data_IF_180519648789
#
_entry.id   IF_180519648789
#
_cell.length_a   1.000
_cell.length_b   1.000
_cell.length_c   1.000
_cell.angle_alpha   90.00
_cell.angle_beta   90.00
_cell.angle_gamma   90.00
#
_symmetry.space_group_name_H-M   'P 1'
#
loop_
_entity.id
_entity.type
_entity.pdbx_description
1 polymer ?
#
# COMPACT_ATOMS: atom_id res chain seq x y z
N UNK A 1 2.82 24.54 -0.01
CA UNK A 1 2.97 22.59 -0.23
C UNK A 1 2.31 22.05 -1.73
N UNK A 2 3.18 22.02 -2.40
CA UNK A 2 2.98 21.63 -3.60
C UNK A 2 2.18 20.21 -3.86
N UNK A 3 0.80 20.08 -4.08
CA UNK A 3 -0.20 18.51 -4.06
C UNK A 3 0.73 17.74 -5.10
N UNK A 4 0.97 16.85 -4.08
CA UNK A 4 0.97 15.53 -4.53
C UNK A 4 0.77 14.67 -4.89
N UNK A 5 0.65 14.13 -6.32
CA UNK A 5 -0.35 13.14 -7.12
C UNK A 5 -0.74 11.98 -6.34
N UNK A 6 -1.87 11.18 -5.66
CA UNK A 6 -2.01 10.26 -4.92
C UNK A 6 -1.89 8.98 -6.02
N UNK A 7 -1.74 9.09 -7.76
CA UNK A 7 -1.51 8.34 -8.55
C UNK A 7 -1.50 8.82 -9.67
N UNK A 8 -0.64 8.72 -10.55
CA UNK A 8 0.05 9.30 -11.81
C UNK A 8 -0.35 7.70 -13.10
N UNK A 9 -1.03 7.89 -14.42
CA UNK A 9 -0.99 7.03 -15.06
C UNK A 9 -1.62 7.22 -16.34
N UNK A 10 -2.30 6.55 -17.09
CA UNK A 10 -3.57 7.14 -18.41
C UNK A 10 -4.49 6.67 -18.79
N UNK A 11 -5.22 7.29 -19.03
CA UNK A 11 -6.67 6.84 -19.84
C UNK A 11 -6.26 6.68 -21.26
N UNK A 12 -6.86 5.69 -21.39
CA UNK A 12 -6.97 4.76 -22.57
C UNK A 12 -8.36 5.00 -23.34
N UNK A 13 -8.76 5.53 -24.33
CA UNK A 13 -9.91 5.58 -25.73
C UNK A 13 -9.27 5.18 -26.53
N UNK A 14 -10.18 3.60 -26.77
CA UNK A 14 -9.82 2.70 -27.99
C UNK A 14 -8.24 2.80 -27.78
N UNK A 15 -7.20 3.33 -29.10
CA UNK A 15 -5.92 3.57 -29.32
C UNK A 15 -5.40 4.72 -29.15
N UNK A 16 -6.02 5.97 -27.98
CA UNK A 16 -5.59 6.98 -27.85
C UNK A 16 -5.45 6.87 -26.74
N UNK A 17 -4.30 7.77 -25.57
CA UNK A 17 -4.00 7.25 -24.42
C UNK A 17 -3.29 8.53 -24.05
N UNK A 18 -3.91 9.29 -23.17
CA UNK A 18 -4.05 10.48 -22.04
C UNK A 18 -3.29 10.62 -20.81
N UNK A 19 -1.96 10.89 -20.80
CA UNK A 19 -1.43 10.81 -19.13
C UNK A 19 -2.68 11.65 -18.10
N UNK A 20 -3.02 11.16 -16.88
CA UNK A 20 -3.71 11.79 -16.17
C UNK A 20 -2.82 11.70 -14.77
N UNK A 21 -3.36 12.73 -13.90
CA UNK A 21 -3.04 12.34 -12.20
C UNK A 21 -4.12 12.50 -11.29
N UNK A 22 -3.95 11.65 -10.35
CA UNK A 22 -5.35 11.99 -9.56
C UNK A 22 -4.89 12.15 -8.22
N UNK A 23 -5.44 13.20 -7.66
CA UNK A 23 -5.54 14.17 -6.61
C UNK A 23 -6.90 13.89 -5.43
N UNK A 24 -6.54 13.27 -4.23
CA UNK A 24 -7.49 13.15 -2.62
C UNK A 24 -8.23 14.40 -3.07
N UNK A 25 -9.82 14.16 -3.44
CA UNK A 25 -10.91 15.29 -3.20
C UNK A 25 -10.81 16.19 -1.80
N UNK A 26 -10.83 15.63 -0.93
CA UNK A 26 -10.48 15.49 0.29
C UNK A 26 -9.06 15.43 1.14
N UNK A 27 -8.80 16.21 1.94
CA UNK A 27 -7.49 16.08 2.89
C UNK A 27 -8.23 15.73 4.19
N UNK A 28 -8.01 14.64 4.63
CA UNK A 28 -8.37 14.30 5.76
C UNK A 28 -7.25 15.27 6.86
N UNK A 29 -7.64 16.41 7.30
CA UNK A 29 -6.54 17.45 8.01
C UNK A 29 -5.38 16.35 8.67
N UNK A 30 -4.28 17.51 8.88
CA UNK A 30 -2.98 17.05 8.74
C UNK A 30 -2.96 16.42 10.66
N UNK A 31 -2.93 15.23 10.25
CA UNK A 31 -3.32 14.20 11.48
C UNK A 31 -2.30 14.62 12.32
N UNK A 32 -2.57 15.02 13.64
CA UNK A 32 -1.32 15.09 14.91
C UNK A 32 -1.09 13.88 15.07
N UNK A 33 0.20 13.26 14.64
CA UNK A 33 0.77 12.32 15.17
C UNK A 33 1.72 12.08 15.73
N UNK A 34 0.88 11.29 17.23
CA UNK A 34 1.94 11.57 17.97
C UNK A 34 3.03 10.29 17.62
N UNK A 35 3.91 10.51 19.03
CA UNK A 35 5.26 9.28 18.58
C UNK A 35 5.33 8.74 20.38
N UNK A 36 5.20 7.70 20.44
CA UNK A 36 5.45 7.48 21.88
C UNK A 36 7.17 7.66 22.21
N UNK A 37 6.89 7.98 23.51
CA UNK A 37 8.15 8.74 24.49
C UNK A 37 8.25 7.52 25.51
N UNK A 38 9.13 7.19 25.50
CA UNK A 38 9.77 6.81 26.87
C UNK A 38 9.73 7.27 28.38
N UNK A 39 8.48 7.68 28.78
CA UNK A 39 7.89 8.80 30.30
C UNK A 39 9.63 8.71 31.37
N UNK A 40 9.92 7.80 31.78
CA UNK A 40 11.38 8.29 32.36
C UNK A 40 12.30 8.93 31.42
N UNK A 41 12.75 8.64 30.18
CA UNK A 41 14.33 8.90 29.85
C UNK A 41 13.99 10.01 28.73
N UNK A 42 12.42 10.31 28.73
CA UNK A 42 12.12 11.41 27.10
C UNK A 42 12.60 10.84 26.08
N UNK A 43 12.88 9.91 25.75
CA UNK A 43 13.58 8.89 24.49
C UNK A 43 12.72 8.81 24.15
N UNK A 44 12.37 8.72 22.60
CA UNK A 44 11.57 8.01 21.58
C UNK A 44 11.60 6.27 21.40
N UNK A 45 10.82 6.12 21.64
CA UNK A 45 10.95 4.32 21.43
C UNK A 45 10.76 3.95 19.83
N UNK A 46 11.46 3.01 19.72
CA UNK A 46 12.61 2.21 18.55
C UNK A 46 11.76 0.42 18.62
N UNK A 47 11.45 0.25 17.55
CA UNK A 47 10.97 -0.79 17.13
C UNK A 47 12.16 -1.95 16.50
N UNK A 48 12.71 -3.44 17.11
CA UNK A 48 13.38 -4.09 16.68
C UNK A 48 12.95 -5.21 16.62
N UNK A 49 13.28 -5.88 15.27
CA UNK A 49 12.80 -7.29 14.82
C UNK A 49 13.53 -8.49 15.60
N UNK A 50 12.70 -9.37 16.34
CA UNK A 50 14.24 -10.13 17.42
C UNK A 50 13.29 -11.56 16.96
N UNK A 51 14.11 -12.67 17.22
CA UNK A 51 13.94 -14.22 16.90
C UNK A 51 14.42 -14.63 18.37
N UNK A 52 13.78 -15.90 18.60
CA UNK A 52 14.40 -16.18 19.65
C UNK A 52 15.30 -17.20 19.71
N UNK A 53 16.57 -16.71 21.00
CA UNK A 53 17.69 -17.46 20.84
C UNK A 53 18.74 -17.08 19.65
N UNK A 54 18.09 -16.25 18.54
CA UNK A 54 19.54 -15.47 17.70
C UNK A 54 19.44 -14.27 18.51
N UNK A 55 18.51 -13.30 18.48
CA UNK A 55 18.88 -11.50 18.71
C UNK A 55 17.68 -11.20 17.39
N UNK A 56 18.39 -10.02 17.26
CA UNK A 56 18.05 -8.79 16.37
C UNK A 56 18.03 -9.13 14.99
N UNK A 57 16.85 -9.15 14.02
CA UNK A 57 17.38 -9.78 12.87
C UNK A 57 17.06 -8.70 11.70
N UNK A 58 17.74 -8.62 10.34
CA UNK A 58 17.36 -7.47 9.70
C UNK A 58 16.40 -8.20 8.87
N UNK A 59 15.11 -6.90 8.11
CA UNK A 59 14.13 -7.21 7.49
C UNK A 59 14.50 -8.24 6.45
N UNK A 60 14.92 -8.30 5.64
CA UNK A 60 15.68 -8.89 4.60
C UNK A 60 15.80 -10.38 4.90
N UNK A 61 15.97 -10.94 5.79
CA UNK A 61 15.60 -12.22 6.78
C UNK A 61 14.59 -13.02 7.23
N UNK A 62 13.47 -12.03 6.97
CA UNK A 62 12.16 -12.27 7.31
C UNK A 62 11.37 -12.44 5.75
N UNK A 63 11.01 -14.24 5.75
CA UNK A 63 10.06 -14.12 5.11
C UNK A 63 8.31 -14.43 5.51
N UNK A 64 7.49 -14.71 4.71
CA UNK A 64 5.99 -14.79 4.99
C UNK A 64 5.78 -16.12 5.16
N UNK A 65 5.03 -16.80 6.38
CA UNK A 65 4.95 -18.07 6.64
C UNK A 65 3.29 -18.03 6.23
N UNK A 66 2.67 -18.41 5.80
CA UNK A 66 1.02 -19.39 5.93
C UNK A 66 1.05 -20.78 7.04
N UNK A 67 0.26 -20.76 8.24
CA UNK A 67 0.34 -21.90 8.45
C UNK A 67 -0.97 -23.00 7.71
N UNK A 68 -0.43 -23.68 7.48
CA UNK A 68 -1.21 -25.00 6.45
C UNK A 68 -1.52 -25.65 7.37
N UNK A 69 -0.77 -26.22 8.54
CA UNK A 69 -1.28 -27.38 9.53
C UNK A 69 -0.07 -26.53 10.43
N UNK A 70 -0.73 -28.04 12.21
CA UNK A 70 0.37 -26.88 12.81
C UNK A 70 1.66 -27.30 13.09
N UNK A 71 2.41 -25.90 13.60
CA UNK A 71 3.40 -26.42 13.03
C UNK A 71 4.25 -26.34 11.79
N UNK A 72 3.49 -26.40 10.88
CA UNK A 72 3.77 -26.58 9.01
C UNK A 72 3.20 -25.58 8.59
N UNK A 73 4.03 -24.53 8.01
CA UNK A 73 3.99 -22.94 7.48
C UNK A 73 4.99 -22.93 5.98
N UNK A 74 4.12 -23.07 4.70
CA UNK A 74 4.36 -22.50 3.34
C UNK A 74 5.13 -21.55 3.88
N UNK A 75 6.09 -21.25 3.43
CA UNK A 75 7.04 -19.83 3.07
C UNK A 75 6.60 -19.05 1.60
N UNK A 76 6.27 -17.80 1.88
CA UNK A 76 6.22 -17.25 0.69
C UNK A 76 6.94 -15.88 0.97
N UNK A 77 7.78 -15.93 -0.67
CA UNK A 77 8.86 -14.92 -1.05
C UNK A 77 7.61 -14.00 -1.19
N UNK A 78 8.31 -12.54 -1.38
CA UNK A 78 7.94 -11.36 -1.43
C UNK A 78 7.75 -10.92 -2.91
N UNK A 79 8.53 -12.14 -3.61
CA UNK A 79 8.51 -11.86 -5.19
C UNK A 79 7.11 -12.88 -5.69
N UNK A 80 7.12 -13.78 -5.09
CA UNK A 80 5.94 -14.55 -5.09
C UNK A 80 4.59 -13.92 -4.92
N UNK A 81 4.33 -13.19 -3.94
CA UNK A 81 3.08 -12.16 -3.40
C UNK A 81 3.19 -11.35 -4.65
N UNK A 82 4.10 -10.91 -5.14
CA UNK A 82 4.19 -9.95 -6.26
C UNK A 82 3.71 -10.23 -7.49
N UNK A 83 4.27 -11.25 -7.96
CA UNK A 83 3.71 -12.04 -8.93
C UNK A 83 2.58 -12.19 -9.17
N UNK A 84 1.72 -12.64 -8.19
CA UNK A 84 0.25 -13.03 -7.53
C UNK A 84 -0.42 -11.84 -7.64
N UNK A 85 0.37 -10.79 -7.41
CA UNK A 85 -0.50 -9.31 -7.59
C UNK A 85 -1.14 -9.23 -8.73
N UNK A 86 -2.48 -8.97 -8.76
CA UNK A 86 -3.42 -8.34 -10.30
C UNK A 86 -2.57 -7.13 -10.71
N UNK A 87 -1.68 -7.24 -11.90
CA UNK A 87 -1.03 -6.31 -12.60
C UNK A 87 -2.09 -4.42 -12.17
N UNK A 88 -1.12 -3.62 -11.24
CA UNK A 88 -1.72 -2.79 -10.82
C UNK A 88 -1.22 -1.56 -12.67
N UNK A 89 -2.39 -2.20 -13.13
CA UNK A 89 -2.65 -1.35 -14.59
C UNK A 89 -2.58 0.75 -14.43
N UNK A 90 -1.25 1.09 -14.45
CA UNK A 90 -1.15 2.41 -15.02
C UNK A 90 -2.06 2.95 -15.88
N UNK A 91 -3.00 2.37 -15.91
CA UNK A 91 -3.92 2.65 -17.41
C UNK A 91 -5.16 2.38 -17.10
N UNK A 92 -5.84 3.67 -17.12
CA UNK A 92 -7.69 3.42 -16.79
C UNK A 92 -8.34 3.43 -18.12
N UNK A 93 -8.83 2.26 -18.52
CA UNK A 93 -9.45 1.84 -19.63
C UNK A 93 -10.67 2.60 -19.82
N UNK A 94 -11.45 3.23 -20.76
CA UNK A 94 -12.42 3.78 -20.74
C UNK A 94 -13.46 2.99 -21.55
N UNK A 95 -14.43 2.61 -20.75
CA UNK A 95 -15.47 1.29 -20.72
C UNK A 95 -16.83 1.91 -21.25
N UNK A 96 -17.25 2.96 -21.13
CA UNK A 96 -18.62 3.69 -22.08
C UNK A 96 -18.93 5.10 -20.85
N UNK A 97 -19.47 5.81 -22.11
CA UNK A 97 -20.12 6.91 -21.54
C UNK A 97 -21.93 6.85 -20.81
N UNK A 98 -21.90 7.02 -19.62
CA UNK A 98 -23.42 7.39 -19.52
C UNK A 98 -24.07 8.41 -18.72
N UNK A 99 -25.13 8.82 -18.63
CA UNK A 99 -25.76 9.99 -17.95
C UNK A 99 -25.38 9.76 -16.44
N UNK A 100 -25.89 11.27 -16.18
CA UNK A 100 -25.65 11.21 -14.66
C UNK A 100 -26.54 10.53 -14.05
N UNK A 101 -27.52 10.60 -14.52
CA UNK A 101 -28.65 9.65 -13.58
C UNK A 101 -28.85 8.12 -13.52
N UNK A 102 -27.82 7.66 -14.28
CA UNK A 102 -27.34 5.97 -14.09
C UNK A 102 -26.46 5.88 -13.26
N UNK A 103 -26.12 6.78 -12.66
CA UNK A 103 -24.56 6.51 -11.17
C UNK A 103 -25.62 6.29 -10.11
N UNK A 104 -25.68 5.65 -9.58
CA UNK A 104 -26.31 5.73 -8.21
C UNK A 104 -25.20 6.62 -7.02
N UNK A 105 -26.25 7.79 -6.56
CA UNK A 105 -25.18 8.56 -5.55
C UNK A 105 -25.68 8.20 -3.99
N UNK A 106 -24.53 6.99 -3.67
CA UNK A 106 -24.20 6.64 -2.62
C UNK A 106 -23.58 7.75 -1.60
#
# INVERSE_FOLDING_TARGET
MVARAYWQGQIRLALVSIPVEIYPATRSGASIQFRQIHEPSGKRVRYEKVVSGIGPVDRDEILKGYEVSKGNYVLLEQDEIEAVKVESRKTLELVQFVEAHEIDVL
#
